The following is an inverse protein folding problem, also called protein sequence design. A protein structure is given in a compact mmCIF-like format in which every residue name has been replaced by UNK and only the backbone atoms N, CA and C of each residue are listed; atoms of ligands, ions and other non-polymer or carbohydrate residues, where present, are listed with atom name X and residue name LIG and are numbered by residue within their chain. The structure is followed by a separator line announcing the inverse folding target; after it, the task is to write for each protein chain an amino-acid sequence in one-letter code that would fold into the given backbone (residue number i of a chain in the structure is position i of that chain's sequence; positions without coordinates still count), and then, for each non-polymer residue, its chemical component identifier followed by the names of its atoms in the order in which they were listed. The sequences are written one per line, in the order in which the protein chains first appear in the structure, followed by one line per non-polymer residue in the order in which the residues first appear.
data_IF_263906248505
#
_entry.id   IF_263906248505
#
_cell.length_a   1.000
_cell.length_b   1.000
_cell.length_c   1.000
_cell.angle_alpha   90.00
_cell.angle_beta   90.00
_cell.angle_gamma   90.00
#
_symmetry.space_group_name_H-M   'P 1'
#
loop_
_entity.id
_entity.type
_entity.pdbx_description
1 polymer ?
#
# COMPACT_ATOMS: atom_id res chain seq x y z
N UNK A 1 17.59 -8.48 -0.63
CA UNK A 1 18.12 -7.15 -0.47
C UNK A 1 17.87 -5.99 -1.52
N UNK A 2 17.74 -4.69 -1.36
CA UNK A 2 17.16 -4.30 -2.88
C UNK A 2 18.51 -4.27 -3.68
N UNK A 3 18.16 -4.12 -5.12
CA UNK A 3 19.13 -3.84 -5.94
C UNK A 3 19.28 -2.79 -6.23
N UNK A 4 18.54 -1.25 -5.58
CA UNK A 4 19.46 0.08 -5.50
C UNK A 4 19.75 0.15 -4.12
N UNK A 5 20.61 1.26 -4.26
CA UNK A 5 20.90 1.82 -3.05
C UNK A 5 20.13 2.30 -1.97
N UNK A 6 20.15 1.72 -1.19
CA UNK A 6 19.47 2.72 0.09
C UNK A 6 20.03 4.00 0.57
N UNK A 7 18.99 5.01 1.09
CA UNK A 7 20.25 6.14 1.90
C UNK A 7 19.88 5.81 3.23
N UNK A 8 20.79 5.63 3.94
CA UNK A 8 20.56 5.72 5.57
C UNK A 8 20.42 6.70 6.36
N UNK A 9 20.15 7.24 7.47
CA UNK A 9 19.76 8.32 7.82
C UNK A 9 20.58 9.21 8.46
N UNK A 10 22.33 8.68 8.53
CA UNK A 10 23.13 9.76 8.58
C UNK A 10 23.33 10.80 6.82
N UNK A 11 22.32 10.54 5.80
CA UNK A 11 22.59 10.56 4.99
C UNK A 11 21.08 11.36 4.16
N UNK A 12 20.22 11.26 5.05
CA UNK A 12 19.00 11.53 4.61
C UNK A 12 19.29 13.74 4.38
N UNK A 13 18.53 13.94 3.28
CA UNK A 13 18.26 14.65 3.27
C UNK A 13 17.40 16.02 4.12
N UNK A 14 17.30 16.61 4.15
CA UNK A 14 16.66 17.72 5.32
C UNK A 14 15.03 17.90 4.61
N UNK A 15 14.06 18.12 5.35
CA UNK A 15 12.96 18.06 4.74
C UNK A 15 11.94 17.17 4.17
N UNK A 16 11.75 16.48 3.18
CA UNK A 16 10.63 15.32 3.40
C UNK A 16 11.13 14.05 4.20
N UNK A 17 12.54 13.69 3.61
CA UNK A 17 12.78 12.55 3.85
C UNK A 17 13.15 11.95 4.92
N UNK A 18 13.66 13.56 6.22
CA UNK A 18 13.91 13.62 7.37
C UNK A 18 12.33 13.41 7.94
N UNK A 19 11.44 13.91 7.73
CA UNK A 19 10.21 13.92 8.45
C UNK A 19 9.72 12.85 7.77
N UNK A 20 9.86 11.83 6.89
CA UNK A 20 9.11 10.80 6.83
C UNK A 20 9.66 9.21 7.78
N UNK A 21 11.26 9.46 7.56
CA UNK A 21 12.15 8.61 8.65
C UNK A 21 11.41 9.11 9.76
N UNK A 22 11.49 10.02 10.60
CA UNK A 22 10.89 10.33 11.70
C UNK A 22 9.77 9.69 12.16
N UNK A 23 8.58 9.52 11.26
CA UNK A 23 7.37 9.23 11.29
C UNK A 23 7.15 8.46 11.28
N UNK A 24 8.38 6.66 10.11
CA UNK A 24 7.77 5.55 9.71
C UNK A 24 8.90 4.96 10.89
N UNK A 25 9.87 5.12 10.89
CA UNK A 25 10.93 4.17 11.16
C UNK A 25 11.39 4.95 12.90
N UNK A 26 10.83 6.25 13.74
CA UNK A 26 11.06 6.81 14.54
C UNK A 26 13.10 7.43 14.77
N UNK A 27 13.18 7.14 15.78
CA UNK A 27 14.74 7.58 15.83
C UNK A 27 15.76 5.78 15.29
N UNK A 28 15.49 4.75 14.89
CA UNK A 28 15.95 4.90 14.14
C UNK A 28 16.74 5.10 12.69
N UNK A 29 18.17 3.95 12.80
CA UNK A 29 18.62 4.49 11.17
C UNK A 29 17.35 3.10 10.14
N UNK A 30 17.27 3.27 9.53
CA UNK A 30 15.93 2.38 8.41
C UNK A 30 16.85 1.30 7.73
N UNK A 31 18.31 1.79 7.39
CA UNK A 31 19.08 0.92 6.78
C UNK A 31 20.28 -0.18 7.18
N UNK A 32 20.06 0.33 8.54
CA UNK A 32 21.02 -0.65 9.56
C UNK A 32 19.96 -1.61 10.35
N UNK A 33 18.74 -1.16 10.98
CA UNK A 33 17.74 -1.47 11.78
C UNK A 33 16.40 -1.52 10.30
N UNK A 34 16.18 -2.13 9.45
CA UNK A 34 15.05 -2.45 8.66
C UNK A 34 13.84 -2.70 9.34
N UNK A 35 13.11 -2.47 8.56
CA UNK A 35 11.23 -3.60 9.21
C UNK A 35 10.50 -2.30 9.58
N UNK A 36 9.40 -2.42 9.49
CA UNK A 36 8.14 -1.81 9.77
C UNK A 36 7.74 -2.71 11.13
N UNK A 37 6.71 -2.46 11.82
CA UNK A 37 5.79 -3.29 12.53
C UNK A 37 4.77 -4.20 12.13
N UNK A 38 4.69 -4.05 10.68
CA UNK A 38 3.58 -4.70 10.19
C UNK A 38 4.28 -5.96 9.67
N UNK A 39 5.75 -5.74 9.54
CA UNK A 39 6.35 -7.50 9.16
C UNK A 39 6.96 -6.93 7.56
N UNK A 40 6.76 -5.88 7.11
CA UNK A 40 7.03 -4.76 6.01
C UNK A 40 8.78 -4.63 5.99
N UNK A 41 9.56 -4.65 4.91
CA UNK A 41 10.80 -4.35 5.48
C UNK A 41 11.13 -2.63 5.13
N UNK A 42 10.28 -1.97 4.84
CA UNK A 42 9.66 -0.66 4.53
C UNK A 42 11.64 0.24 3.55
N UNK A 43 12.32 -0.59 2.64
CA UNK A 43 13.03 -0.45 2.13
C UNK A 43 12.52 0.62 0.63
N UNK A 44 11.30 0.51 0.28
CA UNK A 44 10.94 0.81 -0.59
C UNK A 44 11.07 2.80 0.36
N UNK A 45 11.49 3.69 1.54
CA UNK A 45 11.03 4.48 1.09
C UNK A 45 12.98 4.49 1.54
N UNK A 46 13.70 3.92 1.79
CA UNK A 46 15.32 4.37 1.96
C UNK A 46 15.47 4.01 0.58
N UNK A 47 15.19 3.53 -0.57
CA UNK A 47 15.64 3.78 -1.71
C UNK A 47 14.83 4.88 -2.31
N UNK A 48 13.60 5.12 -2.74
CA UNK A 48 13.02 6.65 -2.92
C UNK A 48 13.39 7.89 -2.41
N UNK A 49 14.04 7.61 -1.05
CA UNK A 49 14.64 8.95 -0.50
C UNK A 49 16.17 8.96 -1.37
N UNK A 50 16.32 8.58 -2.29
CA UNK A 50 17.34 9.15 -3.36
C UNK A 50 16.97 10.08 -3.99
N UNK A 51 15.96 10.51 -4.58
CA UNK A 51 14.64 10.98 -5.03
C UNK A 51 14.22 12.54 -4.26
N UNK A 52 14.03 13.00 -3.70
CA UNK A 52 13.63 13.42 -2.25
C UNK A 52 12.30 14.51 -2.90
N UNK A 53 12.25 14.99 -4.71
CA UNK A 53 11.15 15.22 -5.19
C UNK A 53 10.12 14.14 -5.09
N UNK A 54 10.72 12.88 -5.77
CA UNK A 54 9.47 11.56 -6.13
C UNK A 54 9.11 11.62 -4.61
N UNK A 55 10.13 11.50 -3.42
CA UNK A 55 9.32 10.80 -2.07
C UNK A 55 8.26 12.19 -1.85
N UNK A 56 8.37 13.06 -1.95
CA UNK A 56 7.26 13.99 -1.89
C UNK A 56 6.25 13.67 -2.73
N UNK A 57 6.20 13.49 -4.15
CA UNK A 57 4.93 13.33 -5.02
C UNK A 57 4.54 12.20 -4.74
N UNK A 58 4.87 10.90 -4.10
CA UNK A 58 4.57 9.72 -3.55
C UNK A 58 3.62 10.08 -2.77
N UNK A 59 4.26 11.09 -1.19
CA UNK A 59 3.63 11.09 -0.21
C UNK A 59 2.29 11.85 -0.24
N UNK A 60 2.61 12.92 -1.23
CA UNK A 60 1.02 13.66 -1.49
C UNK A 60 0.39 12.75 -2.12
N UNK A 61 0.61 11.86 -3.20
CA UNK A 61 -0.58 10.51 -3.34
C UNK A 61 -1.18 9.59 -1.97
N UNK A 62 -0.01 9.94 -1.44
CA UNK A 62 -0.69 8.80 -0.34
C UNK A 62 -1.41 9.81 0.66
N UNK A 63 -1.56 10.63 0.58
CA UNK A 63 -2.39 12.15 1.45
C UNK A 63 -3.52 11.83 0.68
N UNK A 64 -3.44 12.18 -0.36
CA UNK A 64 -4.71 12.05 -1.21
C UNK A 64 -5.66 10.79 -1.56
N UNK A 65 -5.09 10.14 -1.31
CA UNK A 65 -5.73 8.35 -1.41
C UNK A 65 -6.18 7.87 -0.12
N UNK A 66 -5.73 8.37 1.12
CA UNK A 66 -6.27 7.95 2.57
C UNK A 66 -7.02 9.15 2.89
N UNK A 67 -7.15 10.41 2.12
CA UNK A 67 -8.35 11.35 2.87
C UNK A 67 -9.38 10.65 3.32
N UNK A 68 -9.96 11.07 4.20
CA UNK A 68 -11.45 10.50 4.73
C UNK A 68 -12.70 11.20 3.76
N UNK A 69 -12.24 12.64 3.25
CA UNK A 69 -13.45 13.07 2.28
C UNK A 69 -13.63 12.75 1.40
N UNK A 70 -13.22 11.12 0.85
CA UNK A 70 -13.34 10.44 -0.50
C UNK A 70 -14.95 9.41 -0.13
N UNK A 71 -15.59 9.48 -1.60
CA UNK A 71 -16.38 9.31 -1.62
C UNK A 71 -16.18 7.71 -1.55
N UNK A 72 -15.35 7.16 -1.97
CA UNK A 72 -15.02 5.55 -1.70
C UNK A 72 -14.51 5.15 -0.44
N UNK A 73 -15.24 4.27 0.07
CA UNK A 73 -15.03 3.91 1.72
C UNK A 73 -13.58 3.34 1.93
N UNK A 74 -12.74 3.53 2.91
CA UNK A 74 -11.74 2.66 2.70
C UNK A 74 -11.68 0.94 2.78
N UNK A 75 -12.84 0.15 2.96
CA UNK A 75 -12.48 -1.22 2.58
C UNK A 75 -13.11 -1.03 1.55
N UNK A 76 -14.18 -0.58 0.63
CA UNK A 76 -14.25 -0.74 -0.52
C UNK A 76 -12.65 -0.46 -1.43
N UNK A 77 -12.17 0.75 -0.81
CA UNK A 77 -10.82 1.28 -1.53
C UNK A 77 -9.99 0.03 -1.38
N UNK A 78 -9.56 -0.85 -0.43
CA UNK A 78 -9.15 -2.21 -0.39
C UNK A 78 -9.07 -3.20 -1.15
N UNK A 79 -10.72 -3.64 -1.40
CA UNK A 79 -10.78 -4.30 -2.25
C UNK A 79 -10.79 -4.07 -3.61
N UNK A 80 -10.41 -3.04 -4.15
CA UNK A 80 -10.35 -2.92 -5.26
C UNK A 80 -8.50 -2.78 -5.29
N UNK A 81 -7.66 -2.69 -4.08
CA UNK A 81 -6.63 -2.42 -4.26
C UNK A 81 -6.32 -4.42 -4.28
N UNK A 82 -6.07 -4.73 -3.38
CA UNK A 82 -6.27 -6.30 -3.29
C UNK A 82 -6.33 -7.19 -4.40
N UNK A 83 -7.94 -6.60 -5.62
CA UNK A 83 -7.78 -7.12 -7.01
C UNK A 83 -7.23 -6.78 -7.49
N UNK A 84 -6.68 -5.44 -8.16
CA UNK A 84 -5.40 -5.08 -9.04
C UNK A 84 -4.39 -6.05 -8.45
N UNK A 85 -3.45 -6.26 -7.42
CA UNK A 85 -2.84 -7.06 -7.01
C UNK A 85 -2.71 -8.02 -7.33
N UNK A 86 -4.01 -8.92 -7.11
CA UNK A 86 -4.04 -10.19 -7.82
C UNK A 86 -3.89 -10.47 -8.94
N UNK A 87 -4.78 -9.63 -9.48
CA UNK A 87 -4.94 -9.78 -11.23
C UNK A 87 -3.79 -9.49 -11.80
N UNK A 88 -3.25 -8.53 -11.43
CA UNK A 88 -1.94 -8.57 -12.25
C UNK A 88 -0.60 -9.07 -11.55
N UNK A 89 -0.82 -10.27 -10.80
CA UNK A 89 0.57 -11.21 -10.08
C UNK A 89 1.20 -10.40 -8.88
N UNK A 90 0.91 -9.55 -8.79
CA UNK A 90 1.84 -8.60 -7.79
C UNK A 90 1.66 -9.03 -6.35
N UNK A 91 2.22 -9.83 -5.77
CA UNK A 91 2.49 -10.47 -4.62
C UNK A 91 2.82 -9.28 -3.08
N UNK A 92 3.50 -8.54 -3.72
CA UNK A 92 3.52 -7.30 -2.82
C UNK A 92 2.73 -6.44 -2.94
N UNK A 93 2.00 -5.83 -3.69
CA UNK A 93 0.67 -5.25 -3.86
C UNK A 93 -0.65 -5.99 -2.92
N UNK A 94 -0.43 -7.01 -3.38
CA UNK A 94 -1.34 -7.95 -2.92
C UNK A 94 -1.54 -7.99 -1.27
N UNK A 95 -0.36 -8.63 -0.92
CA UNK A 95 -0.35 -8.70 0.48
C UNK A 95 0.25 -7.79 1.15
N UNK A 96 0.21 -6.20 1.09
CA UNK A 96 0.24 -5.20 1.81
C UNK A 96 -1.66 -4.72 2.03
N UNK A 97 -2.07 -4.89 0.49
CA UNK A 97 -3.38 -4.05 0.75
C UNK A 97 -4.11 -5.49 1.87
N UNK A 98 -3.79 -6.77 1.65
CA UNK A 98 -4.54 -7.99 2.79
C UNK A 98 -4.57 -6.97 4.27
N UNK A 99 -3.17 -6.63 4.20
CA UNK A 99 -3.00 -6.17 5.83
C UNK A 99 -4.37 -5.10 5.84
N UNK A 100 -3.74 -4.07 5.17
CA UNK A 100 -4.69 -2.89 5.21
C UNK A 100 -5.82 -2.61 5.03
N UNK A 101 -6.65 -4.28 4.71
CA UNK A 101 -7.87 -4.37 4.37
C UNK A 101 -8.70 -5.00 5.94
N UNK A 102 -7.50 -5.60 6.44
CA UNK A 102 -7.87 -6.23 7.99
C UNK A 102 -7.88 -4.95 8.61
N UNK A 103 -7.36 -4.31 9.20
CA UNK A 103 -6.79 -2.94 9.83
C UNK A 103 -8.33 -2.01 9.64
N UNK A 104 -8.85 -1.96 8.37
CA UNK A 104 -10.30 -0.95 7.99
C UNK A 104 -11.33 -1.93 7.93
N UNK A 105 -11.13 -3.00 8.46
CA UNK A 105 -12.37 -4.09 9.26
C UNK A 105 -12.91 -4.75 7.98
N UNK A 106 -12.42 -4.77 6.96
CA UNK A 106 -12.84 -6.07 6.11
C UNK A 106 -12.48 -7.34 6.65
N UNK A 107 -13.64 -7.84 6.04
CA UNK A 107 -14.01 -9.64 6.67
C UNK A 107 -12.96 -10.28 5.91
N UNK A 108 -12.80 -11.13 6.50
CA UNK A 108 -11.76 -12.14 6.22
C UNK A 108 -11.75 -13.53 5.10
N UNK A 109 -13.44 -13.58 5.27
CA UNK A 109 -13.89 -14.33 4.12
C UNK A 109 -14.05 -13.54 2.63
N UNK A 110 -14.08 -11.94 3.26
CA UNK A 110 -14.05 -11.64 1.59
C UNK A 110 -12.21 -11.32 0.88
N UNK A 111 -11.54 -11.09 1.94
CA UNK A 111 -10.12 -11.37 2.02
C UNK A 111 -9.66 -12.26 1.09
N UNK A 112 -9.75 -13.74 1.31
CA UNK A 112 -9.89 -14.74 1.23
C UNK A 112 -10.71 -14.98 -0.40
N UNK A 113 -11.94 -14.08 -0.87
CA UNK A 113 -12.21 -14.80 -1.93
C UNK A 113 -11.78 -13.43 -3.10
N UNK A 114 -11.01 -12.45 -2.57
CA UNK A 114 -10.63 -11.72 -4.27
C UNK A 114 -10.46 -12.61 -5.14
N UNK A 115 -9.23 -14.11 -5.12
CA UNK A 115 -9.32 -14.26 -6.53
C UNK A 115 -10.06 -14.93 -7.02
N UNK A 116 -11.59 -14.97 -6.48
CA UNK A 116 -12.62 -16.02 -6.79
C UNK A 116 -13.60 -14.95 -6.65
N UNK A 117 -13.58 -13.54 -6.52
CA UNK A 117 -15.05 -12.89 -6.65
C UNK A 117 -16.10 -12.97 -6.88
N UNK A 118 -16.01 -13.14 -8.30
CA UNK A 118 -17.21 -13.50 -9.47
C UNK A 118 -17.92 -14.75 -8.82
N UNK A 119 -17.44 -15.43 -8.36
CA UNK A 119 -17.96 -16.54 -7.85
C UNK A 119 -18.56 -16.65 -6.31
N UNK A 120 -18.00 -15.81 -5.83
CA UNK A 120 -18.57 -15.98 -3.98
C UNK A 120 -19.53 -14.90 -3.58
N UNK A 121 -20.08 -15.55 -2.95
CA UNK A 121 -21.58 -14.57 -2.16
C UNK A 121 -21.04 -14.25 -1.15
N UNK A 122 -19.70 -14.11 -0.77
CA UNK A 122 -18.75 -12.62 0.52
C UNK A 122 -19.14 -11.45 0.09
N UNK A 123 -19.84 -10.76 -1.35
CA UNK A 123 -19.43 -9.27 -1.67
C UNK A 123 -21.12 -9.28 -1.97
N UNK A 124 -21.43 -7.68 -1.43
CA UNK A 124 -22.78 -7.27 -1.71
C UNK A 124 -22.49 -6.56 -3.43
N UNK A 125 -23.70 -6.09 -3.67
CA UNK A 125 -24.02 -5.63 -5.15
C UNK A 125 -23.00 -4.17 -5.08
N UNK A 126 -22.40 -3.39 -4.27
CA UNK A 126 -21.38 -2.13 -4.37
C UNK A 126 -20.25 -3.08 -4.57
N UNK A 127 -19.88 -3.94 -3.90
CA UNK A 127 -18.54 -4.28 -3.47
C UNK A 127 -18.26 -5.24 -4.87
N UNK A 128 -19.43 -5.70 -5.69
CA UNK A 128 -19.27 -6.64 -6.56
C UNK A 128 -18.73 -5.64 -7.81
N UNK A 129 -19.36 -4.71 -7.53
CA UNK A 129 -19.80 -2.93 -8.58
C UNK A 129 -18.18 -3.01 -9.03
N UNK A 130 -17.39 -2.72 -7.79
CA UNK A 130 -16.35 -2.23 -7.89
C UNK A 130 -15.16 -2.98 -8.24
N UNK A 131 -15.44 -4.55 -7.89
CA UNK A 131 -14.34 -5.47 -8.74
C UNK A 131 -14.65 -5.90 -9.63
N UNK A 132 -15.42 -5.84 -10.48
CA UNK A 132 -15.92 -5.72 -11.67
C UNK A 132 -15.31 -4.63 -12.57
N UNK A 133 -15.11 -3.59 -11.99
CA UNK A 133 -14.78 -2.27 -12.83
C UNK A 133 -13.54 -2.23 -12.71
N UNK A 134 -12.92 -2.91 -11.79
CA UNK A 134 -11.34 -2.97 -11.52
C UNK A 134 -11.09 -4.16 -12.63
N UNK A 135 -11.52 -5.21 -12.32
CA UNK A 135 -11.09 -6.05 -13.84
C UNK A 135 -11.28 -5.60 -14.96
N UNK A 136 -12.43 -4.75 -15.51
CA UNK A 136 -12.57 -3.95 -16.56
C UNK A 136 -11.43 -3.08 -16.70
N UNK A 137 -10.44 -2.69 -16.11
CA UNK A 137 -9.40 -1.57 -16.14
C UNK A 137 -8.39 -2.69 -16.12
N UNK A 138 -7.84 -3.78 -15.44
CA UNK A 138 -6.31 -4.21 -15.59
C UNK A 138 -6.44 -5.60 -15.97
N UNK A 139 -7.67 -6.00 -16.75
CA UNK A 139 -7.25 -7.45 -17.66
C UNK A 139 -7.65 -6.86 -19.14
N UNK A 140 -7.46 -5.52 -19.42
CA UNK A 140 -7.21 -5.34 -20.84
C UNK A 140 -6.36 -5.66 -21.33
#
# INVERSE_FOLDING_TARGET
MPRLRQVPRSEASEGIVTRMYDYIFGDRDPVAEPGLPNGTPGNWWTVVAQVPEMLQHCVGGFAFYRNPDRALSPQLRELAQMRVGWARGSRFVFSQHCKAARDNGVPEAQIEAIPGWASSDAFDAGERAVLAWVDALVLQ
#
